data_IF_420243064510
#
_entry.id   IF_420243064510
#
_cell.length_a   1.000
_cell.length_b   1.000
_cell.length_c   1.000
_cell.angle_alpha   90.00
_cell.angle_beta   90.00
_cell.angle_gamma   90.00
#
_symmetry.space_group_name_H-M   'P 1'
#
loop_
_entity.id
_entity.type
_entity.pdbx_description
1 polymer ?
#
# COMPACT_ATOMS: atom_id res chain seq x y z
N UNK A 1 -40.46 38.91 -36.77
CA UNK A 1 -42.12 40.32 -37.24
C UNK A 1 -40.83 41.39 -37.40
N UNK A 2 -41.14 41.91 -38.11
CA UNK A 2 -40.52 43.41 -38.66
C UNK A 2 -41.21 44.45 -38.28
N UNK A 3 -40.95 45.41 -37.19
CA UNK A 3 -41.93 46.45 -37.43
C UNK A 3 -40.75 47.74 -38.11
N UNK A 4 -41.99 48.50 -38.72
CA UNK A 4 -42.14 49.29 -39.58
C UNK A 4 -40.97 50.98 -39.20
N UNK A 5 -40.64 51.70 -40.34
CA UNK A 5 -40.26 52.67 -40.39
C UNK A 5 -41.35 53.55 -40.47
N UNK A 6 -40.94 54.88 -39.98
CA UNK A 6 -41.99 56.07 -40.43
C UNK A 6 -41.25 57.13 -40.17
N UNK A 7 -41.45 57.56 -41.25
CA UNK A 7 -40.50 59.56 -41.07
C UNK A 7 -41.78 60.30 -41.08
N UNK A 8 -41.60 61.32 -40.90
CA UNK A 8 -42.38 62.65 -41.48
C UNK A 8 -41.73 63.94 -41.64
N UNK A 9 -41.51 64.37 -42.77
CA UNK A 9 -41.81 65.72 -42.93
C UNK A 9 -41.48 66.98 -41.99
N UNK A 10 -40.13 67.71 -43.01
CA UNK A 10 -40.22 68.58 -42.92
C UNK A 10 -41.02 69.92 -43.26
N UNK A 11 -41.14 71.29 -42.41
CA UNK A 11 -41.31 72.26 -43.56
C UNK A 11 -41.46 73.30 -42.54
N UNK A 12 -41.38 75.19 -42.19
CA UNK A 12 -40.14 76.09 -42.66
C UNK A 12 -40.62 77.21 -41.68
N UNK A 13 -39.63 78.18 -41.96
CA UNK A 13 -39.42 79.09 -41.49
C UNK A 13 -40.65 80.05 -40.54
N UNK A 14 -39.94 80.69 -39.06
CA UNK A 14 -39.69 82.43 -39.56
C UNK A 14 -39.28 83.04 -38.16
N UNK A 15 -38.42 83.61 -38.15
CA UNK A 15 -37.92 85.26 -37.81
C UNK A 15 -36.57 84.92 -36.60
N UNK A 16 -35.65 85.75 -36.84
CA UNK A 16 -34.37 85.81 -35.87
C UNK A 16 -34.81 87.08 -34.92
N UNK A 17 -35.31 86.27 -33.93
CA UNK A 17 -35.52 86.85 -32.77
C UNK A 17 -33.85 86.78 -32.23
N UNK A 18 -33.41 87.75 -31.15
CA UNK A 18 -32.43 87.09 -30.91
C UNK A 18 -32.50 85.79 -29.46
N UNK A 19 -32.53 84.65 -29.56
CA UNK A 19 -32.53 83.81 -28.71
C UNK A 19 -31.56 83.83 -27.50
N UNK A 20 -31.96 84.87 -26.37
CA UNK A 20 -31.72 85.13 -25.21
C UNK A 20 -32.04 84.01 -24.16
N UNK A 21 -31.06 82.77 -24.30
CA UNK A 21 -31.51 81.43 -23.58
C UNK A 21 -31.94 81.89 -22.36
N UNK A 22 -33.21 82.09 -22.28
CA UNK A 22 -33.87 81.94 -20.99
C UNK A 22 -34.17 80.89 -20.33
N UNK A 23 -33.42 79.69 -20.14
CA UNK A 23 -34.22 78.90 -19.23
C UNK A 23 -32.81 77.63 -19.26
N UNK A 24 -32.41 77.31 -18.15
CA UNK A 24 -31.48 76.23 -17.46
C UNK A 24 -30.61 75.65 -17.77
N UNK A 25 -29.97 76.14 -19.06
CA UNK A 25 -28.91 74.99 -19.34
C UNK A 25 -27.63 74.59 -18.61
N UNK A 26 -27.39 75.66 -17.45
CA UNK A 26 -26.33 75.64 -16.47
C UNK A 26 -27.01 74.59 -15.71
N UNK A 27 -28.09 74.52 -15.38
CA UNK A 27 -28.53 73.36 -14.26
C UNK A 27 -28.69 71.79 -15.37
N UNK A 28 -29.00 71.78 -16.57
CA UNK A 28 -28.63 71.26 -17.39
C UNK A 28 -26.94 70.03 -17.96
N UNK A 29 -26.32 71.39 -17.87
CA UNK A 29 -25.15 70.69 -17.78
C UNK A 29 -24.78 69.96 -16.56
N UNK A 30 -24.93 70.87 -15.44
CA UNK A 30 -24.90 70.06 -14.05
C UNK A 30 -25.32 68.66 -13.96
N UNK A 31 -26.62 68.51 -14.55
CA UNK A 31 -27.44 67.36 -14.34
C UNK A 31 -26.50 66.47 -15.24
N UNK A 32 -25.91 66.50 -16.54
CA UNK A 32 -25.64 65.63 -17.16
C UNK A 32 -24.13 64.92 -16.50
N UNK A 33 -23.49 66.03 -15.99
CA UNK A 33 -22.30 65.80 -15.32
C UNK A 33 -22.32 64.65 -14.02
N UNK A 34 -23.54 64.79 -13.21
CA UNK A 34 -24.11 64.71 -11.89
C UNK A 34 -24.56 62.82 -12.69
N UNK A 35 -25.10 62.57 -13.98
CA UNK A 35 -25.17 61.64 -14.40
C UNK A 35 -24.46 60.80 -14.93
N UNK A 36 -22.73 61.68 -15.45
CA UNK A 36 -22.24 60.61 -16.09
C UNK A 36 -21.38 60.07 -14.69
N UNK A 37 -21.07 61.42 -13.45
CA UNK A 37 -20.59 60.57 -12.60
C UNK A 37 -21.52 59.04 -12.04
N UNK A 38 -22.07 59.70 -12.01
CA UNK A 38 -23.02 58.18 -10.90
C UNK A 38 -23.35 57.06 -12.06
N UNK A 39 -22.88 57.28 -13.25
CA UNK A 39 -22.77 55.54 -14.30
C UNK A 39 -21.20 55.47 -14.21
N UNK A 40 -20.37 56.41 -13.89
CA UNK A 40 -18.81 55.78 -13.65
C UNK A 40 -18.91 55.18 -12.42
N UNK A 41 -19.35 55.72 -11.30
CA UNK A 41 -19.53 54.58 -10.08
C UNK A 41 -20.40 53.20 -9.76
N UNK A 42 -21.39 53.42 -10.88
CA UNK A 42 -22.70 52.54 -11.04
C UNK A 42 -21.46 51.38 -11.73
N UNK A 43 -20.89 51.78 -12.87
CA UNK A 43 -20.29 51.07 -13.74
C UNK A 43 -18.95 50.12 -12.62
N UNK A 44 -18.57 50.84 -11.97
CA UNK A 44 -17.15 50.74 -10.96
C UNK A 44 -17.96 49.62 -9.91
N UNK A 45 -18.55 50.14 -9.15
CA UNK A 45 -19.53 49.22 -8.50
C UNK A 45 -19.71 47.53 -9.13
N UNK A 46 -20.51 47.42 -10.39
CA UNK A 46 -20.77 46.54 -11.07
C UNK A 46 -19.53 45.22 -11.56
N UNK A 47 -18.03 46.25 -11.77
CA UNK A 47 -16.75 45.58 -11.72
C UNK A 47 -16.37 44.69 -10.61
N UNK A 48 -16.63 45.75 -9.72
CA UNK A 48 -16.05 45.33 -8.44
C UNK A 48 -16.89 44.09 -7.89
N UNK A 49 -18.48 44.01 -7.83
CA UNK A 49 -18.95 43.05 -8.00
C UNK A 49 -19.29 41.56 -8.83
N UNK A 50 -18.42 42.01 -9.36
CA UNK A 50 -18.13 40.81 -10.58
C UNK A 50 -17.31 39.84 -10.28
N UNK A 51 -15.86 40.74 -9.98
CA UNK A 51 -14.71 40.36 -9.05
C UNK A 51 -15.23 40.10 -7.84
N UNK A 52 -15.57 40.17 -6.58
CA UNK A 52 -16.03 39.33 -5.47
C UNK A 52 -17.02 38.25 -5.92
N UNK A 53 -18.00 38.26 -7.29
CA UNK A 53 -18.45 36.94 -7.45
C UNK A 53 -17.34 36.03 -8.03
N UNK A 54 -16.26 35.97 -8.69
CA UNK A 54 -15.70 35.54 -9.78
C UNK A 54 -14.42 34.73 -8.27
N UNK A 55 -14.33 35.98 -7.32
CA UNK A 55 -13.09 35.15 -6.17
C UNK A 55 -14.51 34.35 -5.16
N UNK A 56 -15.52 34.13 -5.14
CA UNK A 56 -16.42 33.65 -4.45
C UNK A 56 -16.24 31.97 -5.02
N UNK A 57 -16.76 32.23 -6.23
CA UNK A 57 -17.03 31.01 -7.27
C UNK A 57 -14.89 29.70 -7.18
N UNK A 58 -14.36 30.58 -6.85
CA UNK A 58 -12.95 30.12 -6.95
C UNK A 58 -12.70 29.54 -5.59
N UNK A 59 -13.01 30.22 -4.13
CA UNK A 59 -12.94 29.66 -3.03
C UNK A 59 -13.75 28.68 -2.85
N UNK A 60 -14.81 28.68 -3.47
CA UNK A 60 -16.16 27.23 -3.00
C UNK A 60 -15.61 26.45 -3.42
N UNK A 61 -15.20 26.35 -5.27
CA UNK A 61 -14.19 25.32 -5.78
C UNK A 61 -12.92 24.80 -5.20
N UNK A 62 -12.14 25.84 -4.34
CA UNK A 62 -11.29 25.46 -3.46
C UNK A 62 -11.24 24.61 -2.44
N UNK A 63 -12.62 25.05 -1.47
CA UNK A 63 -13.08 24.18 -0.36
C UNK A 63 -13.65 23.31 -0.83
N UNK A 64 -14.22 23.01 -1.79
CA UNK A 64 -14.62 21.83 -1.97
C UNK A 64 -13.33 20.74 -2.49
N UNK A 65 -12.09 21.34 -3.51
CA UNK A 65 -11.12 20.42 -3.55
C UNK A 65 -10.33 19.98 -1.87
N UNK A 66 -10.18 20.57 -0.88
CA UNK A 66 -9.82 20.57 0.23
C UNK A 66 -10.17 19.76 0.50
N UNK A 67 -11.67 19.44 1.09
CA UNK A 67 -12.91 18.30 1.61
C UNK A 67 -12.33 16.90 0.92
N UNK A 68 -11.98 17.20 -0.71
CA UNK A 68 -11.85 16.02 -1.70
C UNK A 68 -10.47 15.29 -0.79
N UNK A 69 -9.73 16.44 -0.80
CA UNK A 69 -8.41 15.76 -0.29
C UNK A 69 -8.12 14.97 1.13
N UNK A 70 -9.01 16.03 2.07
CA UNK A 70 -9.14 15.40 3.45
C UNK A 70 -9.71 14.07 3.52
N UNK A 71 -10.52 13.87 2.62
CA UNK A 71 -11.63 12.49 2.78
C UNK A 71 -10.32 11.44 2.17
N UNK A 72 -9.88 11.34 1.05
CA UNK A 72 -8.53 10.51 0.34
C UNK A 72 -7.80 10.54 1.18
N UNK A 73 -6.76 11.38 1.83
CA UNK A 73 -5.69 11.04 3.15
C UNK A 73 -6.88 10.16 4.10
N UNK A 74 -7.48 10.60 4.48
CA UNK A 74 -8.53 9.61 5.64
C UNK A 74 -8.37 8.30 5.20
N UNK A 75 -8.87 8.14 4.17
CA UNK A 75 -8.74 6.64 3.45
C UNK A 75 -7.16 5.72 3.35
N UNK A 76 -6.73 6.95 3.22
CA UNK A 76 -5.23 6.41 3.06
C UNK A 76 -4.69 5.94 4.36
N UNK A 77 -4.87 7.13 5.22
CA UNK A 77 -4.51 6.52 6.55
C UNK A 77 -5.50 5.31 7.03
N UNK A 78 -6.45 4.64 7.05
CA UNK A 78 -6.97 3.61 7.44
C UNK A 78 -6.36 2.64 6.69
N UNK A 79 -6.26 2.51 5.46
CA UNK A 79 -5.31 1.51 4.73
C UNK A 79 -4.18 1.28 5.35
N UNK A 80 -3.14 2.56 5.82
CA UNK A 80 -1.95 2.53 6.71
C UNK A 80 -1.80 1.39 7.77
N UNK A 81 -2.97 1.99 8.48
CA UNK A 81 -3.49 1.11 9.30
C UNK A 81 -3.78 -0.34 9.51
N UNK A 82 -4.34 -0.37 8.73
CA UNK A 82 -4.66 -2.12 8.16
C UNK A 82 -3.62 -2.65 8.06
N UNK A 83 -3.04 -2.42 7.23
CA UNK A 83 -1.86 -2.97 6.68
C UNK A 83 -0.71 -3.08 7.76
N UNK A 84 -0.60 -2.39 8.23
CA UNK A 84 0.24 -2.11 10.08
C UNK A 84 -0.24 -2.97 10.89
N UNK A 85 -1.54 -3.51 11.02
CA UNK A 85 -2.00 -4.32 11.81
C UNK A 85 -1.52 -5.71 11.54
N UNK A 86 -1.81 -5.98 9.92
CA UNK A 86 -1.55 -7.16 9.26
C UNK A 86 0.17 -7.87 9.03
N UNK A 87 0.64 -6.43 9.40
CA UNK A 87 2.38 -7.07 9.56
C UNK A 87 2.84 -7.36 10.97
N UNK A 88 1.52 -6.73 12.03
CA UNK A 88 1.92 -6.98 13.35
C UNK A 88 1.36 -9.07 13.26
N UNK A 89 0.58 -8.90 13.21
CA UNK A 89 0.03 -10.25 12.78
C UNK A 89 0.65 -11.27 12.18
N UNK A 90 1.56 -11.28 10.86
CA UNK A 90 2.32 -11.76 10.09
C UNK A 90 4.06 -11.71 11.16
N UNK A 91 4.37 -11.35 11.85
CA UNK A 91 5.25 -11.22 12.62
C UNK A 91 4.90 -11.71 13.84
N UNK A 92 3.51 -11.85 14.38
CA UNK A 92 3.15 -12.79 15.77
C UNK A 92 3.12 -14.32 15.74
N UNK A 93 3.07 -14.55 13.92
CA UNK A 93 2.68 -15.77 13.89
C UNK A 93 4.00 -16.86 12.99
N UNK A 94 4.98 -15.86 12.71
CA UNK A 94 6.35 -16.17 12.68
C UNK A 94 7.18 -16.68 13.78
N UNK A 95 6.79 -15.54 15.14
CA UNK A 95 7.41 -15.64 16.58
C UNK A 95 6.85 -16.84 16.80
N UNK A 96 5.46 -17.93 16.38
CA UNK A 96 5.24 -18.64 17.30
C UNK A 96 5.60 -20.10 16.41
N UNK A 97 5.64 -20.15 14.78
CA UNK A 97 6.36 -20.86 14.37
C UNK A 97 7.79 -21.01 14.69
N UNK A 98 8.61 -20.01 14.87
CA UNK A 98 10.20 -20.10 15.53
C UNK A 98 10.05 -21.04 17.08
N UNK A 99 9.44 -20.46 17.54
CA UNK A 99 8.90 -21.35 19.04
C UNK A 99 8.43 -22.94 18.90
N UNK A 100 8.09 -23.06 17.79
CA UNK A 100 7.21 -23.80 17.76
C UNK A 100 8.51 -25.04 17.04
N UNK A 101 9.34 -24.46 16.14
CA UNK A 101 10.07 -25.28 15.33
C UNK A 101 11.61 -25.25 16.33
N UNK A 102 11.49 -24.62 17.04
CA UNK A 102 12.71 -24.56 18.54
C UNK A 102 12.48 -26.04 18.99
N UNK A 103 11.14 -25.91 19.58
CA UNK A 103 10.58 -27.27 20.31
C UNK A 103 10.35 -28.76 19.60
N UNK A 104 9.96 -28.83 18.38
CA UNK A 104 9.82 -30.44 18.00
C UNK A 104 11.63 -30.27 17.51
N UNK A 105 12.70 -29.46 17.25
CA UNK A 105 14.33 -29.40 17.32
C UNK A 105 14.69 -30.11 18.33
N UNK A 106 14.12 -29.56 19.55
CA UNK A 106 14.53 -30.10 20.82
C UNK A 106 13.61 -31.86 20.97
N UNK A 107 12.60 -31.72 20.25
CA UNK A 107 11.88 -33.43 20.60
C UNK A 107 12.53 -34.36 19.78
N UNK A 108 12.85 -34.38 18.95
CA UNK A 108 13.28 -35.10 17.70
C UNK A 108 14.78 -35.45 18.24
N UNK A 109 15.70 -34.69 18.32
CA UNK A 109 17.08 -34.48 19.18
C UNK A 109 16.94 -35.20 20.60
N UNK A 110 15.82 -35.38 21.46
CA UNK A 110 15.85 -36.26 22.60
C UNK A 110 15.42 -37.49 22.09
N UNK A 111 14.45 -37.80 21.20
CA UNK A 111 14.19 -39.21 20.37
C UNK A 111 15.42 -39.19 19.46
N UNK A 112 16.07 -39.20 19.00
CA UNK A 112 17.08 -39.40 18.37
C UNK A 112 18.38 -40.05 19.25
N UNK A 113 18.73 -39.23 20.82
CA UNK A 113 19.47 -39.71 21.43
C UNK A 113 18.83 -41.17 22.33
N UNK A 114 17.42 -41.05 22.40
CA UNK A 114 16.17 -42.00 23.05
C UNK A 114 16.76 -43.20 22.31
N UNK A 115 16.19 -43.25 20.97
CA UNK A 115 16.84 -44.35 19.78
C UNK A 115 18.32 -44.70 20.13
N UNK A 116 19.34 -44.10 19.95
CA UNK A 116 20.47 -44.44 20.11
C UNK A 116 20.80 -44.96 21.20
N UNK A 117 20.40 -44.76 22.31
CA UNK A 117 20.56 -45.34 23.79
C UNK A 117 20.37 -46.66 23.76
N UNK A 118 19.07 -46.54 23.23
CA UNK A 118 18.06 -48.32 23.61
C UNK A 118 19.04 -49.28 22.22
N UNK A 119 19.38 -48.76 21.17
CA UNK A 119 19.79 -49.21 19.76
C UNK A 119 21.72 -50.01 20.57
N UNK A 120 22.29 -49.22 21.47
CA UNK A 120 23.13 -49.52 21.72
C UNK A 120 23.58 -50.34 22.75
N UNK A 121 22.68 -50.34 24.32
CA UNK A 121 22.30 -51.02 25.28
C UNK A 121 21.57 -51.92 25.06
N UNK A 122 20.22 -52.29 25.56
CA UNK A 122 19.79 -53.39 25.51
C UNK A 122 18.89 -54.47 24.52
N UNK A 123 19.18 -53.63 23.67
CA UNK A 123 19.02 -54.18 22.06
C UNK A 123 19.86 -54.75 21.94
N UNK A 124 20.85 -53.69 21.21
CA UNK A 124 22.46 -54.68 21.32
C UNK A 124 22.45 -56.00 21.51
N UNK A 125 22.57 -56.18 23.17
CA UNK A 125 22.65 -57.37 24.08
C UNK A 125 21.67 -58.66 23.99
N UNK A 126 20.59 -58.12 23.33
CA UNK A 126 19.53 -59.09 23.44
C UNK A 126 19.37 -59.32 21.94
N UNK A 127 19.95 -58.83 20.80
CA UNK A 127 20.03 -59.16 19.89
C UNK A 127 21.22 -60.39 19.24
N UNK A 128 22.48 -59.98 20.22
CA UNK A 128 23.44 -60.24 20.29
C UNK A 128 23.17 -62.46 21.16
N UNK A 129 22.21 -61.99 21.65
CA UNK A 129 22.16 -63.50 22.44
C UNK A 129 21.07 -64.40 21.71
N UNK A 130 19.92 -63.52 21.10
CA UNK A 130 18.91 -64.87 20.19
C UNK A 130 20.03 -64.85 18.70
N UNK A 131 20.66 -63.49 18.42
CA UNK A 131 21.59 -64.70 17.51
C UNK A 131 22.43 -65.95 17.73
N UNK A 132 22.92 -65.53 18.98
CA UNK A 132 23.42 -66.40 19.36
C UNK A 132 23.26 -68.26 19.48
N UNK A 133 21.89 -67.90 19.54
CA UNK A 133 20.97 -69.18 20.17
C UNK A 133 20.19 -69.29 18.49
N UNK A 134 20.23 -68.67 17.85
CA UNK A 134 19.61 -69.10 16.42
C UNK A 134 20.93 -69.87 15.96
N UNK A 135 21.98 -69.67 16.07
CA UNK A 135 23.23 -70.18 15.00
C UNK A 135 23.37 -71.58 15.98
N UNK A 136 23.50 -71.51 17.33
CA UNK A 136 23.15 -73.06 17.51
C UNK A 136 21.79 -73.86 17.43
N UNK A 137 21.10 -72.98 16.76
CA UNK A 137 19.90 -73.89 16.24
C UNK A 137 19.93 -74.27 14.81
N UNK A 138 21.32 -73.63 13.92
CA UNK A 138 21.33 -73.80 13.26
C UNK A 138 20.60 -72.39 12.16
N UNK A 139 19.96 -71.72 12.61
CA UNK A 139 19.17 -70.52 11.86
C UNK A 139 20.25 -69.03 11.67
N UNK A 140 19.84 -68.69 10.19
CA UNK A 140 19.98 -67.39 10.23
C UNK A 140 20.08 -66.31 11.01
N UNK A 141 21.01 -65.16 11.38
CA UNK A 141 20.54 -64.57 11.73
C UNK A 141 19.97 -63.79 11.72
N UNK A 142 19.47 -62.65 13.03
CA UNK A 142 18.28 -61.75 12.48
C UNK A 142 18.86 -60.42 11.42
N UNK A 143 17.44 -59.98 10.76
CA UNK A 143 18.14 -58.60 10.16
C UNK A 143 18.38 -57.30 10.85
N UNK A 144 19.18 -56.60 10.72
CA UNK A 144 19.36 -55.11 11.34
C UNK A 144 18.53 -54.17 11.58
N UNK A 145 18.22 -53.84 12.37
CA UNK A 145 17.42 -52.91 13.07
C UNK A 145 17.31 -51.86 12.17
N UNK A 146 18.24 -51.37 11.51
CA UNK A 146 18.10 -49.94 10.68
C UNK A 146 17.12 -50.84 8.95
N UNK A 147 17.38 -51.99 8.54
CA UNK A 147 16.53 -52.56 7.95
C UNK A 147 15.51 -52.25 7.98
N UNK A 148 14.51 -52.47 9.53
CA UNK A 148 13.32 -52.88 9.69
C UNK A 148 13.08 -51.28 10.22
N UNK A 149 13.61 -50.45 10.36
CA UNK A 149 13.53 -49.60 10.56
C UNK A 149 13.10 -48.49 9.00
N UNK A 150 13.69 -48.71 8.20
CA UNK A 150 13.98 -48.52 6.60
C UNK A 150 12.69 -49.04 5.74
N UNK A 151 12.18 -49.67 6.24
CA UNK A 151 10.84 -51.14 5.48
C UNK A 151 10.08 -49.94 5.95
N UNK A 152 10.05 -49.91 7.44
CA UNK A 152 8.58 -49.57 8.47
C UNK A 152 8.52 -47.71 7.54
N UNK A 153 9.57 -47.13 7.62
CA UNK A 153 9.55 -45.63 7.25
C UNK A 153 8.88 -45.54 5.70
N UNK A 154 9.78 -46.47 4.95
CA UNK A 154 8.77 -46.88 3.61
C UNK A 154 7.17 -46.83 3.60
N UNK A 155 6.93 -47.90 4.55
CA UNK A 155 5.52 -47.93 4.65
C UNK A 155 4.43 -46.77 5.29
N UNK A 156 4.99 -46.37 5.88
CA UNK A 156 4.38 -45.30 6.77
C UNK A 156 4.16 -43.76 5.59
N UNK A 157 5.28 -43.96 4.79
CA UNK A 157 5.07 -43.26 3.40
C UNK A 157 4.05 -43.17 2.57
N UNK A 158 4.00 -44.52 2.20
CA UNK A 158 3.09 -45.22 1.50
C UNK A 158 1.34 -44.98 2.06
N UNK A 159 1.50 -45.19 3.20
CA UNK A 159 0.25 -44.67 4.03
C UNK A 159 -0.17 -43.06 4.10
N UNK A 160 0.67 -42.89 4.15
CA UNK A 160 0.81 -40.98 4.27
C UNK A 160 0.41 -40.77 3.07
N UNK A 161 0.58 -40.82 1.67
CA UNK A 161 0.15 -40.96 0.03
C UNK A 161 -1.44 -41.08 0.38
N UNK A 162 -1.56 -42.53 0.57
CA UNK A 162 -2.63 -43.17 0.18
C UNK A 162 -4.12 -42.13 1.33
N UNK A 163 -3.95 -41.88 2.09
CA UNK A 163 -4.54 -40.72 3.10
C UNK A 163 -4.38 -39.13 3.14
N UNK A 164 -3.69 -39.19 2.15
CA UNK A 164 -3.55 -37.51 1.34
C UNK A 164 -4.44 -37.91 0.01
N UNK A 165 -4.32 -38.57 -1.11
CA UNK A 165 -5.36 -39.13 -2.00
C UNK A 165 -6.81 -39.28 -1.76
N UNK A 166 -7.06 -39.74 -0.20
CA UNK A 166 -8.71 -40.23 0.17
C UNK A 166 -9.02 -38.66 0.69
N UNK A 167 -8.33 -37.96 1.08
CA UNK A 167 -8.90 -36.45 2.16
C UNK A 167 -9.40 -35.88 0.68
N UNK A 168 -7.87 -36.06 -1.11
CA UNK A 168 -8.40 -35.16 -2.01
C UNK A 168 -9.42 -35.79 -2.87
N UNK A 169 -9.85 -37.27 -2.55
CA UNK A 169 -10.82 -37.29 -3.51
C UNK A 169 -11.99 -36.69 -3.52
N UNK A 170 -12.80 -36.00 -4.87
CA UNK A 170 -13.40 -35.16 -4.81
C UNK A 170 -14.65 -35.81 -4.16
N UNK A 171 -15.63 -35.51 -3.35
CA UNK A 171 -16.84 -35.89 -2.38
C UNK A 171 -17.49 -35.22 -3.42
N UNK A 172 -18.57 -36.19 -4.29
CA UNK A 172 -19.66 -35.28 -5.22
C UNK A 172 -20.75 -35.56 -4.34
N UNK A 173 -20.73 -34.19 -3.53
CA UNK A 173 -22.08 -33.78 -2.81
C UNK A 173 -23.24 -34.18 -4.34
N UNK A 174 -24.22 -35.11 -3.95
CA UNK A 174 -25.28 -34.39 -4.85
C UNK A 174 -25.83 -33.22 -4.87
N UNK A 175 -26.79 -32.71 -5.33
CA UNK A 175 -27.68 -31.74 -5.46
C UNK A 175 -28.91 -31.81 -6.02
N UNK A 176 -29.59 -32.59 -4.98
CA UNK A 176 -30.91 -32.39 -5.24
C UNK A 176 -31.55 -31.55 -3.59
N UNK A 177 -32.13 -30.15 -3.28
CA UNK A 177 -33.46 -30.08 -4.06
C UNK A 177 -33.61 -28.33 -3.60
N UNK A 178 -34.80 -27.75 -3.89
CA UNK A 178 -35.67 -26.49 -4.16
C UNK A 178 -35.08 -25.20 -3.29
N UNK A 179 -35.07 -24.37 -4.02
CA UNK A 179 -34.84 -22.79 -3.27
C UNK A 179 -35.81 -21.65 -4.35
N UNK A 180 -35.94 -21.45 -5.10
CA UNK A 180 -36.68 -19.97 -5.34
C UNK A 180 -35.80 -18.61 -6.35
N UNK A 181 -36.59 -18.88 -7.67
CA UNK A 181 -36.89 -17.79 -8.22
C UNK A 181 -36.43 -16.29 -8.16
N UNK A 182 -35.37 -16.03 -9.32
CA UNK A 182 -35.04 -14.42 -9.07
C UNK A 182 -33.47 -14.55 -9.75
N UNK A 183 -33.74 -14.36 -10.79
CA UNK A 183 -33.08 -13.49 -11.94
C UNK A 183 -33.17 -12.02 -12.35
N UNK A 184 -32.04 -11.01 -12.34
CA UNK A 184 -30.47 -11.27 -13.63
C UNK A 184 -29.76 -10.62 -13.25
N UNK A 185 -28.83 -10.70 -14.71
CA UNK A 185 -27.35 -10.58 -14.92
C UNK A 185 -26.12 -10.93 -14.38
N UNK A 186 -25.25 -11.71 -14.42
CA UNK A 186 -24.71 -11.31 -16.36
C UNK A 186 -24.02 -10.77 -16.42
N UNK A 187 -22.44 -11.33 -16.04
CA UNK A 187 -20.90 -11.70 -16.96
C UNK A 187 -19.82 -11.84 -16.07
N UNK A 188 -19.03 -12.83 -16.64
CA UNK A 188 -17.91 -13.49 -15.91
C UNK A 188 -16.97 -12.97 -15.84
N UNK A 189 -16.20 -12.93 -15.17
CA UNK A 189 -14.84 -12.71 -14.77
C UNK A 189 -14.06 -13.08 -15.63
N UNK A 190 -13.21 -12.54 -16.78
CA UNK A 190 -12.23 -13.25 -17.87
C UNK A 190 -10.93 -12.51 -17.37
N UNK A 191 -9.94 -13.05 -16.73
CA UNK A 191 -8.50 -12.69 -17.33
C UNK A 191 -7.66 -11.37 -16.94
N UNK A 192 -7.03 -10.77 -16.69
CA UNK A 192 -5.65 -10.84 -16.17
C UNK A 192 -4.64 -10.63 -17.53
N UNK A 193 -3.69 -9.80 -17.53
CA UNK A 193 -3.44 -8.72 -18.19
C UNK A 193 -2.95 -8.63 -19.24
N UNK A 194 -3.43 -7.31 -20.73
CA UNK A 194 -2.20 -7.32 -21.59
C UNK A 194 -1.66 -6.18 -21.50
N UNK A 195 -0.27 -6.63 -21.36
CA UNK A 195 1.03 -5.49 -20.74
C UNK A 195 1.34 -4.40 -21.81
N UNK A 196 2.33 -3.84 -21.59
CA UNK A 196 3.25 -2.85 -21.87
C UNK A 196 3.45 -2.19 -23.40
N UNK A 197 3.18 -0.93 -23.19
CA UNK A 197 3.30 -0.11 -24.16
C UNK A 197 4.63 0.91 -23.40
N UNK A 198 5.59 1.34 -23.59
CA UNK A 198 6.66 2.06 -23.01
C UNK A 198 6.77 2.73 -24.56
N UNK A 199 6.98 3.71 -24.96
CA UNK A 199 7.53 4.25 -26.21
C UNK A 199 8.64 5.25 -25.63
N UNK A 200 10.15 4.88 -26.05
CA UNK A 200 11.15 5.57 -26.04
C UNK A 200 11.14 6.47 -26.71
N UNK A 201 11.29 7.81 -26.57
CA UNK A 201 11.82 9.14 -27.56
C UNK A 201 13.38 9.08 -27.83
N UNK A 202 13.94 9.25 -28.77
CA UNK A 202 14.92 9.53 -29.47
C UNK A 202 15.96 10.53 -28.91
N UNK A 203 17.26 10.40 -28.63
CA UNK A 203 18.10 11.63 -28.27
C UNK A 203 19.13 11.30 -29.56
N UNK A 204 19.52 12.55 -30.80
CA UNK A 204 20.74 12.72 -31.18
C UNK A 204 22.24 12.95 -30.54
N UNK A 205 22.90 11.98 -31.07
CA UNK A 205 24.06 12.44 -30.92
C UNK A 205 24.55 13.49 -31.25
N UNK A 206 26.29 13.89 -30.96
CA UNK A 206 27.63 13.54 -30.58
C UNK A 206 27.87 15.10 -31.14
N UNK A 207 29.80 15.07 -30.36
CA UNK A 207 30.88 14.44 -30.20
C UNK A 207 31.62 14.93 -29.33
N UNK A 208 32.71 14.45 -28.49
CA UNK A 208 34.07 14.44 -28.58
C UNK A 208 34.89 15.32 -27.19
N UNK A 209 36.00 14.65 -27.00
CA UNK A 209 37.59 15.01 -25.90
C UNK A 209 37.21 14.12 -24.74
N UNK A 210 38.07 12.86 -24.45
CA UNK A 210 39.29 12.56 -24.14
C UNK A 210 40.17 13.31 -23.50
N UNK A 211 40.91 12.48 -22.03
CA UNK A 211 41.67 12.56 -21.24
C UNK A 211 41.05 12.12 -20.03
N UNK A 212 41.93 10.41 -19.98
CA UNK A 212 42.60 10.12 -19.22
C UNK A 212 43.07 10.53 -17.65
N UNK A 213 42.91 9.80 -16.89
CA UNK A 213 43.59 9.09 -15.64
C UNK A 213 42.66 7.97 -14.57
N UNK A 214 43.46 6.66 -14.70
CA UNK A 214 43.49 5.98 -13.23
C UNK A 214 44.91 6.21 -12.30
N UNK A 215 45.13 5.89 -11.39
CA UNK A 215 44.20 4.83 -10.82
C UNK A 215 44.93 4.79 -9.15
N UNK A 216 44.03 4.40 -8.18
CA UNK A 216 44.71 3.56 -6.92
C UNK A 216 43.71 2.57 -5.71
N UNK A 217 44.86 1.14 -5.83
CA UNK A 217 44.02 0.25 -5.48
C UNK A 217 44.31 0.06 -3.90
N UNK A 218 44.13 -0.64 -3.01
CA UNK A 218 44.64 -1.44 -2.01
C UNK A 218 43.61 -1.12 -0.83
N UNK A 219 42.74 -1.88 -0.33
CA UNK A 219 42.94 -3.06 0.38
C UNK A 219 43.94 -3.67 1.22
N UNK A 220 43.65 -3.40 2.82
CA UNK A 220 44.52 -4.79 4.06
C UNK A 220 44.46 -3.76 5.66
N UNK A 221 43.23 -4.57 5.95
CA UNK A 221 43.11 -5.30 6.80
C UNK A 221 44.06 -4.91 8.14
N UNK A 222 42.72 -5.14 9.45
CA UNK A 222 43.33 -5.54 10.98
C UNK A 222 43.79 -5.49 11.45
N UNK A 223 43.67 -4.90 12.67
CA UNK A 223 43.93 -5.03 14.50
C UNK A 223 43.63 -4.62 15.41
N UNK A 224 43.13 -5.45 16.51
CA UNK A 224 42.35 -4.84 17.61
C UNK A 224 43.35 -5.26 18.47
N UNK A 225 43.79 -4.36 19.63
CA UNK A 225 43.51 -4.87 21.17
C UNK A 225 43.10 -3.91 22.11
N UNK A 226 42.34 -4.37 23.06
CA UNK A 226 42.02 -3.90 24.40
C UNK A 226 43.20 -3.52 25.33
N UNK A 227 43.26 -3.71 26.94
CA UNK A 227 41.76 -2.75 27.33
C UNK A 227 42.83 -1.51 28.42
N UNK A 228 42.15 -0.86 28.91
CA UNK A 228 42.96 -0.23 30.60
C UNK A 228 41.55 -0.18 30.91
N UNK A 229 42.00 -0.67 32.42
CA UNK A 229 40.90 -0.26 33.83
C UNK A 229 40.87 0.70 34.94
N UNK A 230 40.02 1.19 35.20
CA UNK A 230 40.70 1.74 36.60
C UNK A 230 39.68 3.24 36.27
N UNK A 231 39.10 3.69 37.38
CA UNK A 231 38.53 3.63 38.60
C UNK A 231 37.57 4.81 39.40
N UNK A 232 36.54 4.29 40.73
CA UNK A 232 36.10 5.74 41.17
C UNK A 232 34.57 5.80 40.42
N UNK A 233 33.64 5.97 40.73
CA UNK A 233 33.36 5.81 42.34
C UNK A 233 32.90 7.32 42.44
N UNK A 234 31.09 7.13 43.48
CA UNK A 234 30.65 8.52 43.23
C UNK A 234 28.71 7.88 43.61
N UNK A 235 28.57 7.79 44.92
CA UNK A 235 26.97 7.81 45.37
C UNK A 235 26.41 9.02 45.46
N UNK A 236 25.39 9.38 45.03
CA UNK A 236 24.66 10.47 45.63
C UNK A 236 22.66 10.57 44.50
N UNK A 237 21.91 9.67 45.02
CA UNK A 237 20.81 10.14 46.12
C UNK A 237 20.88 11.62 46.37
N UNK A 238 19.65 11.95 45.74
CA UNK A 238 18.91 12.85 45.69
C UNK A 238 17.19 13.48 45.56
N UNK A 239 16.56 12.48 46.29
CA UNK A 239 14.89 12.49 46.27
C UNK A 239 14.43 14.14 46.01
N UNK A 240 13.11 14.63 45.90
CA UNK A 240 12.82 15.74 45.27
C UNK A 240 11.85 16.32 46.67
N UNK A 241 11.72 17.54 46.95
CA UNK A 241 10.76 18.49 47.37
C UNK A 241 10.11 18.93 46.85
N UNK A 242 8.85 18.68 47.02
CA UNK A 242 7.31 19.31 46.82
C UNK A 242 7.06 20.38 46.83
N UNK A 243 6.57 21.29 46.25
CA UNK A 243 6.00 22.05 46.64
C UNK A 243 4.59 22.36 45.83
#
# INVERSE_FOLDING_TARGET
MSSAAASPGTSASNGPTPLVAQGDWIKNLVHLAKTAELKKHALTLQLQTAHILSAHASLDQKNRQIQDLKEQRNRLESERLRLLNCLREVNEDRDKADLLEVTLNKECSDLHTKIQTIADGDYATAKSDVDRLRQELGQPPLPSLQATIEEKSQQFLKDLRTQSDSLNAPSKRSAEDLGTEGQPTGKRPRGRPKGSKTKPKPTPATPAAAGTSTPTAGKATAATPAPQAGAGGGSGDTAPPAA
#
